data_IF_203301045629
#
_entry.id   IF_203301045629
#
_cell.length_a   1.000
_cell.length_b   1.000
_cell.length_c   1.000
_cell.angle_alpha   90.00
_cell.angle_beta   90.00
_cell.angle_gamma   90.00
#
_symmetry.space_group_name_H-M   'P 1'
#
loop_
_entity.id
_entity.type
_entity.pdbx_description
1 polymer ?
#
# COMPACT_ATOMS: atom_id res chain seq x y z
N UNK A 1 22.41 38.70 -13.90
CA UNK A 1 23.57 38.19 -15.36
C UNK A 1 24.63 39.26 -15.77
N UNK A 2 24.39 40.27 -15.56
CA UNK A 2 25.47 41.41 -16.17
C UNK A 2 25.11 42.16 -17.91
N UNK A 3 24.37 41.23 -18.43
CA UNK A 3 24.21 41.15 -19.54
C UNK A 3 23.67 42.65 -20.39
N UNK A 4 23.56 43.17 -19.69
CA UNK A 4 22.54 44.47 -20.04
C UNK A 4 23.46 45.90 -20.42
N UNK A 5 24.64 45.41 -20.36
CA UNK A 5 25.86 46.87 -20.16
C UNK A 5 27.07 46.31 -20.56
N UNK A 6 26.28 45.16 -21.80
CA UNK A 6 27.67 44.51 -22.72
C UNK A 6 27.92 45.71 -23.51
N UNK A 7 28.64 46.25 -24.16
CA UNK A 7 28.96 47.41 -25.33
C UNK A 7 30.35 46.44 -26.46
N UNK A 8 30.22 46.55 -27.49
CA UNK A 8 30.47 45.68 -28.46
C UNK A 8 31.33 47.05 -29.88
N UNK A 9 30.92 47.79 -28.96
CA UNK A 9 32.23 48.82 -29.91
C UNK A 9 33.26 49.31 -30.09
N UNK A 10 33.96 49.07 -29.28
CA UNK A 10 35.34 48.78 -28.71
C UNK A 10 36.26 47.14 -28.93
N UNK A 11 37.06 47.41 -28.84
CA UNK A 11 38.09 45.83 -28.87
C UNK A 11 37.93 45.51 -27.31
N UNK A 12 37.93 46.08 -26.31
CA UNK A 12 37.98 46.25 -24.82
C UNK A 12 36.81 46.04 -24.56
N UNK A 13 35.84 46.21 -25.10
CA UNK A 13 34.50 46.14 -24.89
C UNK A 13 34.14 45.03 -25.29
N UNK A 14 34.52 44.45 -26.43
CA UNK A 14 34.02 43.25 -27.16
C UNK A 14 34.55 41.83 -25.83
N UNK A 15 35.74 42.15 -26.00
CA UNK A 15 36.86 41.14 -24.90
C UNK A 15 36.02 40.85 -23.31
N UNK A 16 35.75 42.04 -22.83
CA UNK A 16 35.14 42.10 -21.70
C UNK A 16 33.00 41.83 -21.82
N UNK A 17 32.92 41.85 -22.90
CA UNK A 17 31.56 40.86 -23.01
C UNK A 17 31.71 39.72 -23.25
N UNK A 18 32.59 39.21 -23.89
CA UNK A 18 32.95 37.67 -23.77
C UNK A 18 32.97 37.10 -22.28
N UNK A 19 33.69 37.64 -21.29
CA UNK A 19 34.09 37.54 -20.01
C UNK A 19 32.81 37.07 -19.16
N UNK A 20 31.60 38.30 -19.31
CA UNK A 20 30.65 38.39 -18.76
C UNK A 20 29.63 37.47 -19.64
N UNK A 21 29.84 37.34 -20.60
CA UNK A 21 28.60 36.36 -21.09
C UNK A 21 29.16 34.75 -20.74
N UNK A 22 30.14 34.24 -20.32
CA UNK A 22 31.01 33.03 -20.24
C UNK A 22 30.37 32.91 -18.30
N UNK A 23 30.72 34.02 -17.91
CA UNK A 23 29.96 33.92 -16.46
C UNK A 23 28.74 33.73 -16.46
N UNK A 24 28.12 34.48 -16.70
CA UNK A 24 26.21 34.11 -17.12
C UNK A 24 25.84 32.72 -17.86
N UNK A 25 26.83 32.34 -18.60
CA UNK A 25 26.37 30.87 -18.94
C UNK A 25 26.66 29.58 -17.81
N UNK A 26 27.79 30.53 -17.40
CA UNK A 26 28.21 29.27 -16.41
C UNK A 26 27.27 29.37 -15.14
N UNK A 27 26.74 30.56 -14.30
CA UNK A 27 25.67 30.84 -13.84
C UNK A 27 24.88 30.24 -13.91
N UNK A 28 24.28 30.54 -15.56
CA UNK A 28 22.59 29.08 -15.67
C UNK A 28 22.94 27.96 -15.70
N UNK A 29 24.19 27.28 -16.17
CA UNK A 29 24.68 25.88 -16.50
C UNK A 29 24.80 25.62 -14.85
N UNK A 30 25.02 25.95 -13.99
CA UNK A 30 25.15 25.52 -12.67
C UNK A 30 23.93 25.51 -11.95
N UNK A 31 22.77 26.48 -12.37
CA UNK A 31 21.36 26.29 -11.45
C UNK A 31 20.74 25.00 -12.46
N UNK A 32 21.05 25.06 -13.66
CA UNK A 32 20.43 23.63 -14.63
C UNK A 32 20.78 22.61 -13.61
N UNK A 33 22.16 22.54 -13.50
CA UNK A 33 23.02 21.35 -12.61
C UNK A 33 22.36 20.70 -11.75
N UNK A 34 21.81 21.97 -10.93
CA UNK A 34 21.22 21.72 -9.57
C UNK A 34 20.05 21.40 -9.41
N UNK A 35 19.44 21.80 -10.74
CA UNK A 35 17.86 21.52 -10.66
C UNK A 35 17.25 19.96 -11.64
N UNK A 36 18.33 19.78 -12.33
CA UNK A 36 18.70 18.26 -12.89
C UNK A 36 19.27 17.06 -11.78
N UNK A 37 20.20 17.63 -10.72
CA UNK A 37 20.47 16.90 -9.17
C UNK A 37 18.79 16.82 -8.72
N UNK A 38 18.31 17.89 -8.48
CA UNK A 38 17.11 17.78 -7.60
C UNK A 38 15.90 16.78 -8.52
N UNK A 39 15.58 17.31 -9.95
CA UNK A 39 14.85 16.34 -10.52
C UNK A 39 14.98 14.58 -10.00
N UNK A 40 16.41 14.76 -10.46
CA UNK A 40 16.71 12.53 -10.33
C UNK A 40 16.58 12.54 -8.63
N UNK A 41 16.89 12.78 -7.49
CA UNK A 41 16.14 12.70 -6.39
C UNK A 41 15.05 12.65 -6.15
N UNK A 42 13.87 13.26 -6.95
CA UNK A 42 12.69 13.32 -6.63
C UNK A 42 12.54 12.14 -7.47
N UNK A 43 12.59 11.90 -8.79
CA UNK A 43 12.15 10.48 -9.76
C UNK A 43 13.01 9.41 -8.60
N UNK A 44 14.26 9.80 -7.95
CA UNK A 44 14.56 8.07 -6.77
C UNK A 44 13.01 8.37 -5.81
N UNK A 45 13.23 9.28 -5.28
CA UNK A 45 12.16 9.08 -4.28
C UNK A 45 10.80 8.85 -4.33
N UNK A 46 10.20 9.34 -5.75
CA UNK A 46 8.74 8.80 -6.20
C UNK A 46 8.81 7.07 -6.52
N UNK A 47 10.22 6.72 -7.17
CA UNK A 47 9.99 4.81 -7.44
C UNK A 47 10.06 4.57 -5.69
N UNK A 48 11.19 5.05 -4.88
CA UNK A 48 10.95 4.62 -3.36
C UNK A 48 9.80 4.20 -2.72
N UNK A 49 8.89 5.64 -3.30
CA UNK A 49 7.81 5.69 -2.59
C UNK A 49 6.54 4.92 -3.44
N UNK A 50 6.25 4.80 -4.63
CA UNK A 50 5.90 3.98 -5.30
C UNK A 50 5.94 2.59 -4.74
N UNK A 51 7.28 2.07 -4.41
CA UNK A 51 7.63 0.66 -3.93
C UNK A 51 7.11 0.38 -2.87
N UNK A 52 6.91 1.39 -1.67
CA UNK A 52 6.99 1.25 -0.47
C UNK A 52 5.44 1.17 -0.44
N UNK A 53 3.98 2.25 -1.15
CA UNK A 53 3.17 1.96 -1.22
C UNK A 53 2.41 0.77 -1.92
N UNK A 54 3.06 -0.49 -2.75
CA UNK A 54 2.20 -1.58 -3.00
C UNK A 54 3.06 -2.54 -1.83
N UNK A 55 4.47 -2.51 -1.28
CA UNK A 55 4.63 -3.48 -0.35
C UNK A 55 3.73 -3.07 0.77
N UNK A 56 3.25 -1.90 1.57
CA UNK A 56 1.67 -1.22 2.24
C UNK A 56 0.80 -1.72 1.85
N UNK A 57 0.31 -1.42 0.92
CA UNK A 57 -1.07 -1.93 0.10
C UNK A 57 -0.85 -3.83 0.60
N UNK A 58 -0.29 -4.26 0.07
CA UNK A 58 0.39 -6.10 0.02
C UNK A 58 -0.07 -6.19 1.54
N UNK A 59 0.88 -5.75 2.20
CA UNK A 59 0.89 -6.04 3.80
C UNK A 59 -1.07 -5.57 4.57
N UNK A 60 -1.10 -4.44 4.09
CA UNK A 60 -2.71 -4.68 4.51
C UNK A 60 -3.43 -5.45 4.10
N UNK A 61 -3.63 -5.79 2.92
CA UNK A 61 -4.06 -6.62 2.48
C UNK A 61 -3.97 -8.28 3.20
N UNK A 62 -2.79 -8.88 3.24
CA UNK A 62 -2.59 -9.46 4.17
C UNK A 62 -3.08 -9.77 5.33
N UNK A 63 -3.39 -8.66 6.14
CA UNK A 63 -3.57 -8.46 7.46
C UNK A 63 -5.35 -8.59 7.36
N UNK A 64 -5.98 -7.76 6.47
CA UNK A 64 -7.39 -7.70 5.97
C UNK A 64 -7.89 -9.19 5.72
N UNK A 65 -6.81 -9.80 5.17
CA UNK A 65 -7.64 -10.95 4.44
C UNK A 65 -7.37 -12.06 5.46
N UNK A 66 -6.38 -11.78 6.51
CA UNK A 66 -5.92 -12.78 7.76
C UNK A 66 -7.18 -12.95 8.82
N UNK A 67 -7.20 -11.45 9.14
CA UNK A 67 -8.61 -10.86 9.60
C UNK A 67 -10.38 -11.89 8.90
N UNK A 68 -10.09 -11.28 8.03
CA UNK A 68 -11.70 -11.95 7.27
C UNK A 68 -11.36 -13.11 7.26
N UNK A 69 -10.11 -14.44 6.87
CA UNK A 69 -10.49 -15.49 7.10
C UNK A 69 -10.87 -15.94 8.49
N UNK A 70 -10.18 -15.44 9.61
CA UNK A 70 -10.34 -15.43 10.88
C UNK A 70 -12.06 -15.46 11.11
N UNK A 71 -12.60 -14.64 11.10
CA UNK A 71 -14.08 -13.85 10.98
C UNK A 71 -14.88 -15.19 9.97
N UNK A 72 -14.57 -15.89 8.80
CA UNK A 72 -14.99 -16.43 8.15
C UNK A 72 -15.46 -17.83 8.42
N UNK A 73 -14.19 -18.35 9.74
CA UNK A 73 -13.71 -19.58 9.97
C UNK A 73 -14.80 -19.67 11.46
N UNK A 74 -14.76 -18.49 12.29
CA UNK A 74 -15.98 -18.44 13.47
C UNK A 74 -17.28 -18.78 12.68
N UNK A 75 -17.49 -17.80 11.79
CA UNK A 75 -18.69 -17.52 11.59
C UNK A 75 -19.25 -19.15 10.78
N UNK A 76 -18.28 -19.91 9.93
CA UNK A 76 -19.28 -21.35 9.88
C UNK A 76 -18.60 -22.52 10.98
N UNK A 77 -17.99 -22.14 11.71
CA UNK A 77 -18.23 -22.73 12.94
C UNK A 77 -19.69 -22.75 13.62
N UNK A 78 -19.86 -21.42 14.17
CA UNK A 78 -20.75 -20.98 14.57
C UNK A 78 -22.35 -21.37 13.78
N UNK A 79 -22.17 -21.69 12.33
CA UNK A 79 -23.19 -22.41 11.14
C UNK A 79 -23.42 -23.72 11.69
N UNK A 80 -22.11 -24.30 11.79
CA UNK A 80 -21.89 -26.06 12.15
C UNK A 80 -22.51 -26.08 13.54
N UNK A 81 -22.14 -25.35 14.40
CA UNK A 81 -22.65 -25.54 15.11
C UNK A 81 -23.89 -25.60 15.81
N UNK A 82 -25.00 -24.36 14.70
CA UNK A 82 -26.62 -23.98 15.12
C UNK A 82 -26.90 -25.89 14.71
N UNK A 83 -26.29 -26.25 13.25
CA UNK A 83 -26.97 -26.98 12.55
C UNK A 83 -26.90 -28.66 13.53
N UNK A 84 -25.74 -29.06 13.87
CA UNK A 84 -25.14 -29.55 14.71
C UNK A 84 -26.25 -29.70 16.37
N UNK A 85 -26.48 -28.49 16.54
CA UNK A 85 -27.41 -28.47 17.76
C UNK A 85 -28.74 -28.90 17.32
N UNK A 86 -29.37 -28.40 16.28
CA UNK A 86 -30.59 -29.22 15.51
C UNK A 86 -30.15 -30.41 15.38
N UNK A 87 -29.29 -31.13 14.67
CA UNK A 87 -29.61 -32.64 14.59
C UNK A 87 -29.46 -33.20 15.98
N UNK A 88 -28.67 -32.79 16.95
CA UNK A 88 -28.31 -33.57 18.47
C UNK A 88 -29.92 -32.94 18.93
N UNK A 89 -30.83 -32.20 18.84
CA UNK A 89 -31.73 -32.04 19.47
C UNK A 89 -32.66 -33.59 19.14
N UNK A 90 -32.88 -33.66 17.68
CA UNK A 90 -33.59 -34.67 16.97
C UNK A 90 -32.72 -35.69 17.37
N UNK A 91 -31.93 -36.24 17.45
CA UNK A 91 -31.27 -37.37 17.78
C UNK A 91 -31.35 -37.96 19.35
N UNK A 92 -31.25 -36.97 20.49
CA UNK A 92 -31.75 -36.93 21.71
C UNK A 92 -33.49 -37.28 21.55
N UNK A 93 -34.16 -36.58 21.14
CA UNK A 93 -35.46 -36.79 20.85
C UNK A 93 -35.49 -38.65 20.48
N UNK A 94 -34.91 -39.47 19.32
CA UNK A 94 -35.20 -40.69 18.90
C UNK A 94 -34.28 -41.26 20.55
N UNK A 95 -33.41 -40.90 20.97
CA UNK A 95 -32.99 -41.82 21.73
C UNK A 95 -33.85 -41.80 23.31
N UNK A 96 -34.50 -40.73 23.14
CA UNK A 96 -35.43 -40.81 24.55
C UNK A 96 -37.28 -41.88 24.00
N UNK A 97 -37.46 -41.75 23.16
CA UNK A 97 -38.00 -42.43 22.47
C UNK A 97 -37.80 -43.74 22.52
N UNK A 98 -36.58 -44.28 22.64
CA UNK A 98 -35.86 -45.45 22.15
C UNK A 98 -35.94 -45.99 23.98
N UNK A 99 -35.42 -45.19 24.92
CA UNK A 99 -35.69 -46.05 26.07
C UNK A 99 -37.18 -45.51 26.71
N UNK A 100 -38.60 -44.84 26.71
CA UNK A 100 -39.66 -45.14 26.26
C UNK A 100 -40.18 -46.51 26.48
N UNK A 101 -39.70 -46.77 24.84
CA UNK A 101 -40.03 -48.28 24.77
C UNK A 101 -39.74 -49.29 25.14
N UNK A 102 -38.16 -49.45 26.00
CA UNK A 102 -37.26 -49.81 26.83
C UNK A 102 -37.83 -49.63 27.90
N UNK A 103 -38.52 -48.87 28.68
CA UNK A 103 -39.58 -49.21 29.94
C UNK A 103 -40.82 -49.03 29.91
N UNK A 104 -41.34 -49.50 28.44
CA UNK A 104 -42.66 -49.72 28.31
C UNK A 104 -42.66 -51.60 28.03
N UNK A 105 -41.74 -51.82 27.20
CA UNK A 105 -41.25 -53.62 27.28
C UNK A 105 -40.83 -53.93 28.80
N UNK A 106 -40.38 -53.38 29.48
CA UNK A 106 -40.34 -54.07 31.02
C UNK A 106 -41.26 -53.76 31.75
N UNK A 107 -42.43 -53.49 31.50
CA UNK A 107 -43.88 -53.02 32.39
C UNK A 107 -45.01 -54.14 32.36
N UNK A 108 -44.77 -54.78 31.17
CA UNK A 108 -45.71 -55.99 31.31
C UNK A 108 -45.21 -57.19 30.98
#
# INVERSE_FOLDING_TARGET
LGVDQIDLTTEEGADQAIDILDDAINQVSRERSRLGATQNRLGHTINNLSTMSINLTEAESRIRDADIAKEMMEFTKHNILAQVAQMMVAQAMQQQYSVLQLLKVNQD
#
